data_IF_527744273931
#
_entry.id   IF_527744273931
#
_cell.length_a   1.000
_cell.length_b   1.000
_cell.length_c   1.000
_cell.angle_alpha   90.00
_cell.angle_beta   90.00
_cell.angle_gamma   90.00
#
_symmetry.space_group_name_H-M   'P 1'
#
loop_
_entity.id
_entity.type
_entity.pdbx_description
1 polymer ?
#
# COMPACT_ATOMS: atom_id res chain seq x y z
N UNK A 1 15.28 -38.62 -1.30
CA UNK A 1 14.07 -37.96 -1.92
C UNK A 1 13.51 -37.14 -1.46
N UNK A 2 13.69 -35.74 -1.11
CA UNK A 2 13.13 -34.35 -0.30
C UNK A 2 13.08 -33.41 -1.25
N UNK A 3 12.42 -33.51 -2.58
CA UNK A 3 12.37 -32.38 -4.07
C UNK A 3 10.79 -31.54 -3.35
N UNK A 4 10.04 -32.19 -3.03
CA UNK A 4 8.57 -31.29 -3.54
C UNK A 4 8.55 -29.88 -2.48
N UNK A 5 8.97 -29.77 -1.37
CA UNK A 5 8.15 -28.37 -0.62
C UNK A 5 9.18 -27.29 -1.17
N UNK A 6 10.93 -27.69 -1.44
CA UNK A 6 11.75 -26.38 -2.03
C UNK A 6 11.19 -25.51 -3.40
N UNK A 7 10.42 -26.81 -3.96
CA UNK A 7 10.09 -26.09 -5.05
C UNK A 7 8.81 -24.77 -5.24
N UNK A 8 8.09 -25.52 -3.84
CA UNK A 8 6.85 -25.02 -3.69
C UNK A 8 7.10 -23.20 -3.06
N UNK A 9 7.96 -23.39 -2.33
CA UNK A 9 8.34 -22.47 -1.32
C UNK A 9 9.56 -21.04 -2.65
N UNK A 10 9.83 -21.69 -3.20
CA UNK A 10 10.34 -20.90 -4.56
C UNK A 10 9.82 -20.48 -5.17
N UNK A 11 8.60 -20.99 -5.96
CA UNK A 11 7.40 -20.64 -6.35
C UNK A 11 6.61 -18.99 -5.74
N UNK A 12 6.30 -19.40 -4.14
CA UNK A 12 5.78 -18.32 -3.84
C UNK A 12 6.67 -17.08 -3.26
N UNK A 13 8.27 -17.36 -3.50
CA UNK A 13 8.93 -16.37 -3.09
C UNK A 13 8.96 -15.80 -4.30
N UNK A 14 9.43 -16.20 -5.49
CA UNK A 14 9.42 -15.12 -6.86
C UNK A 14 7.77 -14.64 -7.12
N UNK A 15 6.74 -14.65 -6.70
CA UNK A 15 5.43 -14.54 -6.74
C UNK A 15 5.59 -12.88 -5.93
N UNK A 16 6.05 -13.12 -4.40
CA UNK A 16 5.75 -11.62 -4.13
C UNK A 16 6.86 -11.25 -4.10
N UNK A 17 8.02 -10.90 -4.80
CA UNK A 17 9.00 -10.44 -5.10
C UNK A 17 8.72 -9.70 -6.79
N UNK A 18 8.06 -10.49 -7.09
CA UNK A 18 7.11 -10.05 -8.54
C UNK A 18 6.01 -9.18 -7.98
N UNK A 19 5.11 -9.39 -7.15
CA UNK A 19 4.03 -8.70 -6.61
C UNK A 19 4.76 -7.20 -6.25
N UNK A 20 5.71 -7.47 -5.21
CA UNK A 20 5.88 -6.10 -4.60
C UNK A 20 6.78 -5.13 -5.93
N UNK A 21 7.63 -5.94 -6.87
CA UNK A 21 8.20 -5.08 -8.13
C UNK A 21 7.32 -4.38 -8.69
N UNK A 22 6.14 -4.88 -8.65
CA UNK A 22 5.06 -4.21 -10.06
C UNK A 22 4.09 -2.93 -8.22
N UNK A 23 4.02 -3.89 -7.43
CA UNK A 23 4.02 -2.54 -6.54
C UNK A 23 4.19 -1.12 -6.19
N UNK A 24 5.53 -1.18 -6.37
CA UNK A 24 6.70 -0.39 -6.38
C UNK A 24 6.21 0.58 -7.12
N UNK A 25 6.53 -0.09 -8.56
CA UNK A 25 6.30 0.65 -9.72
C UNK A 25 4.71 1.75 -9.99
N UNK A 26 4.13 0.66 -9.16
CA UNK A 26 2.46 1.28 -9.28
C UNK A 26 2.36 2.78 -8.57
N UNK A 27 2.90 2.53 -7.55
CA UNK A 27 2.97 3.16 -6.38
C UNK A 27 3.63 4.76 -6.90
N UNK A 28 5.29 4.62 -7.70
CA UNK A 28 5.61 5.34 -8.35
C UNK A 28 4.46 6.83 -9.26
N UNK A 29 4.20 5.27 -10.31
CA UNK A 29 3.17 6.23 -11.54
C UNK A 29 2.07 6.92 -10.46
N UNK A 30 1.75 6.09 -9.54
CA UNK A 30 0.26 6.79 -8.45
C UNK A 30 0.80 8.10 -7.85
N UNK A 31 2.29 8.03 -7.22
CA UNK A 31 2.63 9.72 -6.90
C UNK A 31 2.43 10.39 -8.44
N UNK A 32 3.09 10.39 -9.40
CA UNK A 32 3.56 10.77 -10.34
C UNK A 32 1.88 11.56 -10.72
N UNK A 33 0.95 11.13 -11.22
CA UNK A 33 -0.57 11.50 -11.05
C UNK A 33 -1.17 12.25 -10.62
N UNK A 34 -0.54 12.10 -9.11
CA UNK A 34 -1.47 12.81 -8.09
C UNK A 34 -0.48 14.11 -8.14
N UNK A 35 0.96 14.68 -8.35
CA UNK A 35 1.91 15.45 -8.47
C UNK A 35 1.14 16.28 -9.88
N UNK A 36 1.26 15.61 -10.71
CA UNK A 36 0.68 16.47 -11.87
C UNK A 36 -1.38 17.22 -11.79
N UNK A 37 -1.81 16.10 -10.90
CA UNK A 37 -3.44 16.86 -10.30
C UNK A 37 -3.19 17.86 -9.33
N UNK A 38 -1.95 17.69 -8.86
CA UNK A 38 -2.00 19.41 -7.84
C UNK A 38 -1.14 20.08 -7.99
N UNK A 39 -0.35 20.01 -9.26
CA UNK A 39 0.31 21.13 -10.30
C UNK A 39 -0.91 22.09 -10.99
N UNK A 40 -1.93 21.26 -11.28
CA UNK A 40 -3.05 22.01 -12.19
C UNK A 40 -2.65 21.70 -13.54
N UNK A 41 -1.99 20.52 -13.79
CA UNK A 41 -1.64 19.85 -15.32
C UNK A 41 -2.77 19.18 -15.60
N UNK A 42 -3.31 18.19 -15.06
CA UNK A 42 -3.95 17.83 -14.89
C UNK A 42 -5.68 18.65 -14.31
N UNK A 43 -6.98 18.84 -14.98
CA UNK A 43 -8.14 19.25 -14.34
C UNK A 43 -9.00 18.12 -13.79
N UNK A 44 -8.72 17.56 -12.73
CA UNK A 44 -9.38 16.88 -11.72
C UNK A 44 -9.74 17.57 -10.61
N UNK A 45 -11.05 16.77 -10.52
CA UNK A 45 -11.56 17.45 -9.10
C UNK A 45 -11.19 16.94 -7.83
N UNK A 46 -11.43 17.52 -6.80
CA UNK A 46 -11.17 17.06 -5.43
C UNK A 46 -11.62 15.45 -4.71
N UNK A 47 -12.88 15.47 -5.69
CA UNK A 47 -12.65 14.06 -5.23
C UNK A 47 -12.22 12.72 -5.85
N UNK A 48 -11.59 12.95 -7.13
CA UNK A 48 -10.67 12.31 -7.64
C UNK A 48 -9.66 12.29 -7.00
N UNK A 49 -8.83 13.77 -6.53
CA UNK A 49 -7.32 13.35 -6.06
C UNK A 49 -7.25 12.81 -4.64
N UNK A 50 -8.91 12.73 -3.85
CA UNK A 50 -8.85 12.28 -2.78
C UNK A 50 -8.71 10.31 -3.30
N UNK A 51 -9.56 10.10 -4.08
CA UNK A 51 -9.56 8.57 -4.55
C UNK A 51 -7.77 8.28 -5.03
N UNK A 52 -7.33 8.70 -5.65
CA UNK A 52 -6.05 8.96 -5.91
C UNK A 52 -4.96 8.80 -4.77
N UNK A 53 -5.15 9.59 -3.66
CA UNK A 53 -4.54 9.38 -2.36
C UNK A 53 -4.88 7.97 -1.59
N UNK A 54 -5.98 7.93 -1.51
CA UNK A 54 -6.21 6.39 -1.26
C UNK A 54 -5.46 5.18 -2.01
N UNK A 55 -5.66 5.71 -3.07
CA UNK A 55 -5.19 4.30 -3.42
C UNK A 55 -3.37 4.47 -3.93
N UNK A 56 -2.75 5.21 -3.18
CA UNK A 56 -1.13 5.44 -3.30
C UNK A 56 -1.36 4.75 -1.98
N UNK A 57 -2.25 4.70 -0.70
CA UNK A 57 -1.99 4.36 1.01
C UNK A 57 -2.64 2.59 0.58
N UNK A 58 -3.43 2.18 0.05
CA UNK A 58 -3.54 1.27 -0.41
C UNK A 58 -2.18 0.32 -0.52
N UNK A 59 -1.74 0.96 -2.12
CA UNK A 59 -0.35 -0.11 -2.89
C UNK A 59 0.41 0.02 -1.76
N UNK A 60 0.94 1.59 -0.74
CA UNK A 60 1.48 1.49 0.04
C UNK A 60 1.66 0.21 1.17
N UNK A 61 0.55 0.55 2.16
CA UNK A 61 0.36 -1.02 2.58
C UNK A 61 0.42 -2.66 2.02
N UNK A 62 0.50 -2.87 0.65
CA UNK A 62 0.74 -3.84 0.07
C UNK A 62 2.26 -4.19 0.06
N UNK A 63 2.95 -2.74 0.46
CA UNK A 63 4.62 -2.58 0.56
C UNK A 63 4.96 -2.58 1.28
N UNK A 64 4.55 -2.28 2.71
CA UNK A 64 4.98 -2.13 4.13
C UNK A 64 5.18 -1.18 4.59
N UNK A 65 4.77 0.04 3.66
CA UNK A 65 5.21 1.82 3.40
C UNK A 65 4.83 1.84 4.69
N UNK A 66 5.53 2.74 5.66
CA UNK A 66 4.30 4.35 6.03
C UNK A 66 3.12 4.63 5.26
N UNK A 67 2.14 5.56 5.43
CA UNK A 67 1.24 6.37 4.57
C UNK A 67 2.15 7.16 4.33
N UNK A 68 2.74 8.06 3.47
CA UNK A 68 3.21 9.18 3.34
C UNK A 68 2.17 10.52 3.12
N UNK A 69 1.26 9.89 3.12
CA UNK A 69 0.12 11.02 3.28
C UNK A 69 -0.56 10.97 4.43
N UNK A 70 -0.52 12.27 4.95
CA UNK A 70 -0.96 12.32 6.43
C UNK A 70 -2.13 11.92 6.74
N UNK A 71 -2.37 11.16 7.95
CA UNK A 71 -4.41 10.74 7.74
C UNK A 71 -5.16 11.62 8.37
N UNK A 72 -5.40 13.33 7.24
CA UNK A 72 -6.49 13.92 7.41
C UNK A 72 -7.65 13.13 6.67
N UNK A 73 -7.31 11.71 6.64
CA UNK A 73 -8.76 11.49 5.58
C UNK A 73 -9.02 10.02 6.02
N UNK A 74 -8.85 9.97 7.48
CA UNK A 74 -9.41 8.82 8.10
C UNK A 74 -10.44 9.08 9.35
N UNK A 75 -11.67 8.54 8.92
CA UNK A 75 -12.40 9.05 9.73
C UNK A 75 -12.23 8.13 11.51
N UNK A 76 -12.25 8.98 12.11
CA UNK A 76 -11.97 8.78 13.68
C UNK A 76 -11.80 7.27 14.11
N UNK A 77 -13.12 6.73 13.50
CA UNK A 77 -13.60 5.35 13.71
C UNK A 77 -12.82 4.28 12.61
N UNK A 78 -11.76 4.61 11.62
CA UNK A 78 -10.52 3.50 11.01
C UNK A 78 -9.38 3.74 11.02
N UNK A 79 -9.02 4.43 11.96
CA UNK A 79 -7.97 4.64 12.65
C UNK A 79 -7.83 3.60 13.78
N UNK A 80 -8.64 3.49 14.56
CA UNK A 80 -9.09 2.39 15.68
C UNK A 80 -8.58 0.74 15.16
N UNK A 81 -8.73 0.67 13.39
CA UNK A 81 -8.41 -0.60 13.15
C UNK A 81 -7.70 -0.98 12.38
N UNK A 82 -6.48 0.06 12.20
CA UNK A 82 -5.54 0.01 11.27
C UNK A 82 -4.48 0.19 12.58
N UNK A 83 -4.39 0.79 13.99
CA UNK A 83 -3.63 1.22 14.75
C UNK A 83 -3.88 0.01 15.77
N UNK A 84 -5.18 -0.65 15.81
CA UNK A 84 -5.45 -1.71 17.00
C UNK A 84 -4.80 -3.45 16.94
N UNK A 85 -4.58 -3.08 15.29
CA UNK A 85 -4.30 -4.49 15.44
C UNK A 85 -2.54 -4.58 15.07
N UNK A 86 -1.62 -3.84 14.83
CA UNK A 86 -0.51 -4.21 14.84
C UNK A 86 0.49 -4.00 16.02
N UNK A 87 -0.51 -3.38 17.21
CA UNK A 87 0.38 -3.49 18.78
C UNK A 87 -0.15 -5.01 19.44
N UNK A 88 -1.15 -5.45 19.06
CA UNK A 88 -1.50 -6.58 19.95
C UNK A 88 -1.39 -7.72 19.17
N UNK A 89 0.04 -8.17 18.30
CA UNK A 89 0.55 -9.03 18.28
C UNK A 89 1.67 -9.33 18.73
N UNK A 90 2.22 -8.55 19.50
CA UNK A 90 3.57 -8.50 20.59
C UNK A 90 3.24 -8.70 22.18
N UNK A 91 2.70 -8.81 22.79
CA UNK A 91 1.76 -9.05 24.34
C UNK A 91 0.94 -10.02 24.53
N UNK A 92 0.95 -11.51 24.92
CA UNK A 92 0.41 -11.89 25.57
C UNK A 92 -0.38 -13.31 25.44
N UNK A 93 0.28 -13.99 24.87
CA UNK A 93 0.24 -15.62 25.87
C UNK A 93 1.76 -16.11 26.40
#
# INVERSE_FOLDING_TARGET
>A
MAEPLVRMTENVRSSATEVHRRATVLLDQLRELLAAAESGELPVSGDYRHRLEGAITAVEAVLGLPPSLAPGLLEPDVRKWFCGNIYTAGHGV
#
